data_IF_100838111496
#
_entry.id   IF_100838111496
#
_cell.length_a   1.000
_cell.length_b   1.000
_cell.length_c   1.000
_cell.angle_alpha   90.00
_cell.angle_beta   90.00
_cell.angle_gamma   90.00
#
_symmetry.space_group_name_H-M   'P 1'
#
loop_
_entity.id
_entity.type
_entity.pdbx_description
1 polymer ?
#
# COMPACT_ATOMS: atom_id res chain seq x y z
N UNK A 1 17.28 -23.77 -1.88
CA UNK A 1 16.69 -23.41 -3.41
C UNK A 1 17.10 -22.16 -3.68
N UNK A 2 17.47 -21.99 -4.18
CA UNK A 2 17.60 -20.58 -5.04
C UNK A 2 16.28 -19.72 -5.68
N UNK A 3 15.84 -19.36 -4.57
CA UNK A 3 14.62 -18.50 -4.67
C UNK A 3 14.86 -17.48 -6.16
N UNK A 4 13.98 -17.02 -6.66
CA UNK A 4 13.60 -16.13 -8.15
C UNK A 4 13.26 -14.87 -7.35
N UNK A 5 14.08 -14.13 -7.70
CA UNK A 5 14.04 -12.90 -7.17
C UNK A 5 13.70 -11.48 -8.20
N UNK A 6 12.25 -11.22 -8.34
CA UNK A 6 12.29 -10.12 -9.02
C UNK A 6 12.60 -8.79 -8.13
N UNK A 7 13.71 -7.64 -8.87
CA UNK A 7 14.00 -6.48 -8.40
C UNK A 7 12.65 -5.11 -9.55
N UNK A 8 12.31 -4.62 -8.19
CA UNK A 8 11.72 -3.31 -8.90
C UNK A 8 11.87 -2.01 -8.32
N UNK A 9 11.65 -0.96 -8.97
CA UNK A 9 12.63 0.09 -8.40
C UNK A 9 11.77 1.21 -8.74
N UNK A 10 11.52 2.50 -7.89
CA UNK A 10 10.79 3.84 -8.24
C UNK A 10 11.93 4.31 -9.19
N UNK A 11 11.40 5.28 -9.81
CA UNK A 11 12.08 6.35 -10.77
C UNK A 11 13.56 7.07 -10.32
N UNK A 12 13.69 7.03 -8.93
CA UNK A 12 14.89 7.96 -8.33
C UNK A 12 16.43 7.07 -8.37
N UNK A 13 16.82 7.96 -9.07
CA UNK A 13 18.29 7.52 -9.19
C UNK A 13 19.26 6.26 -8.45
N UNK A 14 18.86 6.52 -7.15
CA UNK A 14 19.30 6.13 -6.16
C UNK A 14 18.78 4.62 -6.28
N UNK A 15 17.23 4.16 -6.75
CA UNK A 15 16.67 3.20 -6.47
C UNK A 15 17.26 2.79 -7.46
N UNK A 16 16.96 3.04 -8.57
CA UNK A 16 17.45 2.29 -10.20
C UNK A 16 18.84 1.94 -9.57
N UNK A 17 20.08 2.75 -9.04
CA UNK A 17 21.35 2.26 -9.25
C UNK A 17 21.39 0.59 -8.05
N UNK A 18 20.33 0.98 -7.10
CA UNK A 18 20.41 -0.05 -5.88
C UNK A 18 19.57 -1.29 -6.96
N UNK A 19 18.46 -1.36 -7.62
CA UNK A 19 18.48 -2.60 -8.54
C UNK A 19 19.31 -2.87 -9.44
N UNK A 20 19.75 -1.99 -9.86
CA UNK A 20 21.34 -3.03 -10.80
C UNK A 20 22.20 -3.62 -10.39
N UNK A 21 22.53 -3.10 -8.83
CA UNK A 21 23.69 -3.73 -8.36
C UNK A 21 23.07 -4.83 -7.73
N UNK A 22 21.60 -5.17 -7.06
CA UNK A 22 21.48 -6.32 -6.43
C UNK A 22 20.93 -7.51 -7.75
N UNK A 23 20.15 -7.09 -8.89
CA UNK A 23 20.26 -7.83 -10.13
C UNK A 23 21.37 -8.40 -10.59
N UNK A 24 22.69 -7.80 -10.31
CA UNK A 24 23.66 -8.30 -10.96
C UNK A 24 24.40 -9.38 -9.86
N UNK A 25 23.96 -8.95 -8.48
CA UNK A 25 24.68 -10.16 -7.89
C UNK A 25 23.61 -11.19 -7.34
N UNK A 26 22.53 -10.81 -7.19
CA UNK A 26 21.52 -12.32 -7.14
C UNK A 26 20.47 -12.74 -8.39
N UNK A 27 21.02 -12.15 -9.75
CA UNK A 27 20.39 -12.32 -10.76
C UNK A 27 18.48 -11.36 -10.94
N UNK A 28 18.55 -12.00 -11.45
CA UNK A 28 16.47 -10.82 -11.72
C UNK A 28 15.69 -11.75 -12.27
N UNK A 29 14.78 -12.31 -11.89
CA UNK A 29 13.63 -13.12 -12.97
C UNK A 29 12.23 -12.05 -12.58
N UNK A 30 11.69 -12.46 -14.11
CA UNK A 30 10.42 -11.89 -14.14
C UNK A 30 9.84 -11.68 -13.21
N UNK A 31 8.69 -10.47 -12.63
CA UNK A 31 7.93 -10.74 -11.82
C UNK A 31 6.52 -11.69 -11.61
N UNK A 32 6.14 -12.03 -12.95
CA UNK A 32 5.13 -13.51 -13.00
C UNK A 32 6.25 -14.83 -12.82
N UNK A 33 7.02 -14.63 -13.06
CA UNK A 33 8.01 -16.23 -12.49
C UNK A 33 8.86 -16.43 -10.95
N UNK A 34 8.96 -14.89 -10.43
CA UNK A 34 9.50 -14.29 -8.95
C UNK A 34 8.65 -15.36 -7.97
N UNK A 35 9.43 -15.81 -6.74
CA UNK A 35 9.09 -16.45 -5.61
C UNK A 35 8.98 -15.08 -4.97
N UNK A 36 9.62 -14.15 -5.02
CA UNK A 36 9.61 -12.72 -4.29
C UNK A 36 9.87 -11.66 -5.21
N UNK A 37 9.32 -10.18 -4.60
CA UNK A 37 9.61 -9.19 -5.44
C UNK A 37 10.05 -8.21 -4.11
N UNK A 38 11.12 -8.21 -4.60
CA UNK A 38 11.98 -6.58 -4.18
C UNK A 38 11.61 -5.36 -4.65
N UNK A 39 11.11 -4.57 -3.45
CA UNK A 39 10.63 -3.14 -4.07
C UNK A 39 11.44 -2.49 -3.52
N UNK A 40 12.42 -1.50 -4.48
CA UNK A 40 13.52 -0.89 -3.56
C UNK A 40 12.74 1.02 -3.96
N UNK A 41 12.52 1.73 -2.62
CA UNK A 41 11.44 2.57 -2.83
C UNK A 41 11.37 3.32 -1.49
N UNK A 42 10.15 4.37 -1.74
CA UNK A 42 10.17 4.53 -0.14
C UNK A 42 8.16 3.68 -0.48
N UNK A 43 6.99 3.95 0.83
CA UNK A 43 6.23 3.34 0.86
C UNK A 43 4.97 3.51 0.01
N UNK A 44 5.11 4.77 -0.90
CA UNK A 44 4.08 5.10 -1.80
C UNK A 44 4.52 4.12 -3.39
N UNK A 45 5.95 4.04 -3.36
CA UNK A 45 6.06 2.63 -4.41
C UNK A 45 5.88 1.53 -3.91
N UNK A 46 6.09 0.91 -2.53
CA UNK A 46 5.60 -0.34 -1.83
C UNK A 46 3.83 -0.54 -2.53
N UNK A 47 3.24 0.66 -2.12
CA UNK A 47 1.82 0.65 -2.30
C UNK A 47 1.55 0.70 -3.59
N UNK A 48 2.40 1.16 -4.42
CA UNK A 48 2.11 0.87 -6.09
C UNK A 48 2.44 -0.42 -6.72
N UNK A 49 3.57 -1.32 -6.05
CA UNK A 49 3.46 -2.29 -6.13
C UNK A 49 3.06 -3.39 -5.78
N UNK A 50 2.24 -3.27 -4.61
CA UNK A 50 1.45 -4.32 -4.55
C UNK A 50 -0.21 -3.82 -5.23
N UNK A 51 -0.36 -3.03 -5.22
CA UNK A 51 -1.74 -2.86 -6.23
C UNK A 51 -1.37 -3.47 -7.74
N UNK A 52 -0.31 -3.80 -7.98
CA UNK A 52 0.36 -3.37 -9.31
C UNK A 52 0.29 -5.33 -9.54
N UNK A 53 0.85 -5.92 -8.72
CA UNK A 53 1.40 -7.30 -8.61
C UNK A 53 -0.07 -7.85 -7.31
N UNK A 54 -1.06 -7.39 -6.96
CA UNK A 54 -2.05 -8.08 -6.84
C UNK A 54 -2.48 -9.88 -7.27
N UNK A 55 -2.54 -10.01 -8.20
CA UNK A 55 -3.03 -10.70 -9.27
C UNK A 55 -1.76 -11.78 -8.86
N UNK A 56 -0.85 -11.41 -8.73
CA UNK A 56 0.64 -12.65 -8.91
C UNK A 56 0.29 -13.55 -7.86
N UNK A 57 -0.46 -13.02 -6.30
CA UNK A 57 -0.09 -13.56 -5.29
C UNK A 57 1.29 -14.34 -4.50
N UNK A 58 2.14 -12.79 -5.26
CA UNK A 58 3.51 -13.18 -5.16
C UNK A 58 3.45 -12.16 -3.74
N UNK A 59 4.50 -12.70 -2.46
CA UNK A 59 5.35 -11.48 -1.57
C UNK A 59 6.23 -10.62 -1.92
N UNK A 60 5.84 -9.10 -1.78
CA UNK A 60 6.55 -7.90 -1.68
C UNK A 60 7.80 -7.44 -0.15
N UNK A 61 8.63 -7.79 -0.67
CA UNK A 61 9.35 -7.23 0.21
C UNK A 61 10.18 -5.83 -0.47
N UNK A 62 9.95 -4.88 0.53
CA UNK A 62 10.53 -3.49 0.68
C UNK A 62 11.70 -3.24 1.00
N UNK A 63 12.75 -2.26 0.01
CA UNK A 63 13.88 -1.63 0.75
C UNK A 63 13.99 -0.20 0.40
N UNK A 64 13.86 0.30 1.72
CA UNK A 64 14.39 1.83 1.85
C UNK A 64 14.98 2.58 0.73
N UNK A 65 14.83 3.07 -0.30
CA UNK A 65 15.57 3.77 -1.08
C UNK A 65 15.35 5.39 -1.43
N UNK A 66 14.34 5.84 -0.34
CA UNK A 66 13.62 7.14 -0.03
C UNK A 66 14.06 7.56 0.90
N UNK A 67 12.84 8.37 1.33
CA UNK A 67 12.16 8.53 2.47
C UNK A 67 11.90 7.63 3.87
N UNK A 68 12.38 7.66 5.20
CA UNK A 68 12.25 6.45 5.55
C UNK A 68 10.30 6.42 6.08
N UNK A 69 9.64 5.31 6.05
CA UNK A 69 8.86 5.16 5.53
C UNK A 69 8.23 3.76 6.77
N UNK A 70 6.88 3.34 6.91
CA UNK A 70 6.58 2.29 7.73
C UNK A 70 6.67 1.12 6.97
N UNK A 71 6.77 1.02 5.91
CA UNK A 71 6.62 -0.62 5.21
C UNK A 71 7.72 -0.94 4.41
N UNK A 72 8.76 -0.03 4.72
CA UNK A 72 10.12 -0.42 3.88
C UNK A 72 11.09 -0.71 5.16
N UNK A 73 11.40 -1.74 5.08
CA UNK A 73 12.78 -2.44 5.20
C UNK A 73 14.38 -1.38 5.46
N UNK A 74 15.29 -1.67 5.98
CA UNK A 74 16.49 -1.14 5.70
C UNK A 74 17.36 -1.54 4.35
N UNK A 75 17.88 -0.64 3.92
CA UNK A 75 18.68 -1.06 2.33
C UNK A 75 19.51 -2.18 2.88
N UNK A 76 20.27 -3.15 2.17
CA UNK A 76 21.42 -3.83 2.37
C UNK A 76 21.90 -4.49 1.18
N UNK A 77 22.96 -4.26 0.77
CA UNK A 77 23.39 -4.85 -0.51
C UNK A 77 24.20 -6.39 -0.18
N UNK A 78 24.15 -6.49 0.83
CA UNK A 78 24.52 -8.06 1.87
C UNK A 78 23.40 -8.79 2.55
N UNK A 79 24.01 -10.21 2.72
CA UNK A 79 22.83 -10.86 3.46
C UNK A 79 21.53 -10.90 3.06
N UNK A 80 20.83 -10.04 1.93
CA UNK A 80 19.73 -10.24 0.97
C UNK A 80 18.99 -11.65 1.08
N UNK A 81 19.34 -12.48 0.67
CA UNK A 81 19.10 -14.53 1.00
C UNK A 81 19.17 -14.56 2.18
N UNK A 82 19.02 -13.83 3.58
CA UNK A 82 19.02 -14.84 4.54
C UNK A 82 18.30 -13.46 5.41
N UNK A 83 17.97 -12.22 5.09
CA UNK A 83 16.76 -11.30 5.44
C UNK A 83 15.15 -12.14 4.70
N UNK A 84 15.44 -12.27 3.55
CA UNK A 84 14.05 -13.05 2.94
C UNK A 84 13.89 -14.17 3.54
N UNK A 85 15.06 -14.73 3.79
CA UNK A 85 14.73 -16.44 4.61
C UNK A 85 13.41 -15.76 6.03
N UNK A 86 14.28 -15.30 6.91
CA UNK A 86 13.94 -14.14 8.18
C UNK A 86 12.83 -13.65 8.01
N UNK A 87 12.68 -13.18 7.03
CA UNK A 87 11.14 -12.48 6.97
C UNK A 87 9.95 -12.83 7.52
N UNK A 88 9.02 -11.86 8.39
CA UNK A 88 7.68 -12.71 8.27
C UNK A 88 7.08 -12.13 7.46
N UNK A 89 5.92 -12.91 7.13
CA UNK A 89 5.06 -12.30 5.45
C UNK A 89 3.57 -11.92 6.76
N UNK A 90 3.32 -10.67 6.10
CA UNK A 90 2.08 -10.12 6.03
C UNK A 90 1.29 -9.81 5.24
N UNK A 91 0.29 -10.08 5.54
CA UNK A 91 -1.12 -10.00 4.80
C UNK A 91 -2.06 -8.49 4.83
N UNK A 92 -1.63 -8.03 3.92
CA UNK A 92 -2.61 -6.47 3.73
C UNK A 92 -3.99 -6.67 3.02
N UNK A 93 -5.07 -6.77 3.95
CA UNK A 93 -6.51 -6.98 3.43
C UNK A 93 -7.06 -5.26 2.79
N UNK A 94 -7.05 -5.24 1.22
CA UNK A 94 -7.63 -3.86 0.95
C UNK A 94 -9.12 -3.61 1.41
N UNK A 95 -9.89 -2.26 1.40
CA UNK A 95 -11.02 -1.87 1.27
C UNK A 95 -11.50 -2.67 -0.09
N UNK A 96 -12.45 -2.89 0.12
CA UNK A 96 -13.38 -3.11 -1.31
C UNK A 96 -14.62 -1.42 -1.20
N UNK A 97 -14.23 -0.82 -1.95
CA UNK A 97 -14.94 0.36 -2.20
C UNK A 97 -16.15 0.27 -3.63
N UNK A 98 -16.97 0.48 -3.02
CA UNK A 98 -18.52 0.57 -3.94
C UNK A 98 -18.79 1.97 -3.84
N UNK A 99 -19.26 2.77 -4.80
CA UNK A 99 -19.80 4.41 -4.90
C UNK A 99 -20.73 4.21 -5.78
N UNK A 100 -21.84 4.43 -5.54
CA UNK A 100 -22.76 4.92 -6.56
C UNK A 100 -23.31 6.14 -6.41
N UNK A 101 -23.38 7.11 -8.23
CA UNK A 101 -23.16 8.58 -8.05
C UNK A 101 -24.65 8.91 -8.14
N UNK A 102 -25.52 9.73 -8.20
CA UNK A 102 -26.70 10.68 -8.41
C UNK A 102 -27.21 10.25 -9.57
N UNK A 103 -26.37 9.69 -10.77
CA UNK A 103 -26.86 9.42 -12.33
C UNK A 103 -27.13 7.82 -12.19
N UNK A 104 -26.73 7.04 -11.29
CA UNK A 104 -27.10 5.65 -11.14
C UNK A 104 -25.33 5.04 -11.22
N UNK A 105 -24.98 6.35 -11.47
CA UNK A 105 -23.17 5.39 -12.29
C UNK A 105 -22.51 4.80 -10.84
N UNK A 106 -22.32 3.61 -11.43
CA UNK A 106 -21.13 2.78 -10.26
C UNK A 106 -19.90 2.36 -10.27
N UNK A 107 -18.87 3.01 -9.08
CA UNK A 107 -17.73 2.80 -9.34
C UNK A 107 -17.11 1.49 -8.28
N UNK A 108 -16.44 0.71 -9.08
CA UNK A 108 -15.85 0.05 -7.61
C UNK A 108 -13.91 0.24 -7.58
N UNK A 109 -13.74 -0.13 -6.66
CA UNK A 109 -11.67 0.18 -6.64
C UNK A 109 -11.74 -0.81 -5.40
N UNK A 110 -10.29 -1.40 -5.36
CA UNK A 110 -9.35 -1.48 -3.85
C UNK A 110 -8.88 -0.83 -3.51
N UNK A 111 -8.74 -0.21 -2.07
CA UNK A 111 -8.08 0.81 -1.76
C UNK A 111 -7.05 0.18 -0.50
N UNK A 112 -5.51 -0.38 -0.53
CA UNK A 112 -4.60 -0.65 0.24
C UNK A 112 -4.56 0.14 1.70
N UNK A 113 -4.73 1.43 1.66
CA UNK A 113 -4.44 2.95 2.17
C UNK A 113 -5.91 3.02 2.86
N UNK A 114 -6.81 4.30 2.39
CA UNK A 114 -8.03 4.71 2.70
C UNK A 114 -8.88 4.98 1.29
N UNK A 115 -10.20 4.42 1.65
CA UNK A 115 -10.95 5.43 1.06
C UNK A 115 -11.76 6.55 2.09
N UNK A 116 -11.34 7.88 0.84
CA UNK A 116 -11.94 8.86 1.62
C UNK A 116 -12.99 9.58 1.04
N UNK A 117 -13.65 10.36 1.10
CA UNK A 117 -14.89 11.34 0.57
C UNK A 117 -14.67 12.64 1.15
N UNK A 118 -14.01 13.77 -0.06
CA UNK A 118 -13.97 15.05 0.63
C UNK A 118 -15.14 16.06 -0.14
N UNK A 119 -15.53 17.02 0.38
CA UNK A 119 -16.48 18.07 -0.59
C UNK A 119 -15.58 18.75 -1.46
N UNK A 120 -16.76 18.63 -2.42
CA UNK A 120 -15.84 19.64 -3.65
C UNK A 120 -16.15 20.33 -3.64
N UNK A 121 -16.77 21.43 -2.92
CA UNK A 121 -17.11 22.95 -3.04
C UNK A 121 -17.24 23.53 -1.61
N UNK A 122 -17.80 24.81 -1.62
CA UNK A 122 -17.44 25.53 0.01
C UNK A 122 -18.77 24.86 0.93
N UNK A 123 -19.49 24.54 0.73
CA UNK A 123 -20.61 23.71 1.63
C UNK A 123 -20.38 22.58 2.27
N UNK A 124 -20.30 23.05 3.63
CA UNK A 124 -20.16 20.94 3.97
C UNK A 124 -21.12 19.65 3.19
N UNK A 125 -20.25 18.92 3.56
CA UNK A 125 -20.80 17.68 3.37
C UNK A 125 -21.73 17.01 4.78
N UNK A 126 -22.92 16.68 3.87
CA UNK A 126 -23.60 15.64 5.13
C UNK A 126 -23.88 14.48 5.37
N UNK A 127 -23.42 14.16 5.76
CA UNK A 127 -23.32 12.41 5.04
C UNK A 127 -24.26 11.39 6.93
N UNK A 128 -24.67 10.28 6.41
CA UNK A 128 -25.59 9.34 7.34
C UNK A 128 -24.57 8.39 7.29
N UNK A 129 -24.22 7.88 8.34
CA UNK A 129 -23.33 6.24 8.48
C UNK A 129 -24.18 5.00 9.02
N UNK A 130 -23.96 4.66 8.12
CA UNK A 130 -24.24 2.71 8.84
C UNK A 130 -23.02 2.01 8.51
N UNK A 131 -22.86 1.12 10.03
CA UNK A 131 -22.23 0.20 9.86
C UNK A 131 -23.07 -1.13 10.54
N UNK A 132 -22.60 -2.42 9.62
CA UNK A 132 -23.62 -3.10 9.73
C UNK A 132 -24.37 -3.45 9.57
N UNK A 133 -25.79 -2.87 8.66
CA UNK A 133 -26.59 -2.46 8.53
C UNK A 133 -26.90 -1.88 9.66
N UNK A 134 -26.50 -1.33 10.73
CA UNK A 134 -27.05 0.01 11.67
C UNK A 134 -26.84 1.09 11.53
N UNK A 135 -27.49 2.49 11.50
CA UNK A 135 -27.71 3.50 11.82
C UNK A 135 -26.70 3.86 12.66
N UNK A 136 -25.80 4.41 12.61
CA UNK A 136 -24.69 5.03 13.45
C UNK A 136 -24.53 6.76 13.99
N UNK A 137 -24.36 6.98 12.71
CA UNK A 137 -24.84 9.13 12.87
C UNK A 137 -26.24 9.12 11.45
N UNK A 138 -27.09 9.48 12.22
CA UNK A 138 -28.03 10.39 11.54
C UNK A 138 -27.38 11.07 10.59
N UNK A 139 -26.91 11.94 10.73
CA UNK A 139 -26.33 13.36 10.12
C UNK A 139 -24.91 13.65 10.66
N UNK A 140 -23.88 13.53 9.69
CA UNK A 140 -22.10 14.35 10.13
C UNK A 140 -22.13 15.00 9.49
N UNK A 141 -21.83 16.26 9.87
CA UNK A 141 -22.02 17.68 9.06
C UNK A 141 -20.22 18.01 9.03
N UNK A 142 -19.52 17.72 7.91
CA UNK A 142 -17.89 17.44 7.59
C UNK A 142 -17.69 18.45 6.44
N UNK A 143 -16.36 18.60 6.30
CA UNK A 143 -15.24 18.59 5.05
C UNK A 143 -14.90 17.45 4.01
N UNK A 144 -15.54 16.11 5.10
CA UNK A 144 -14.94 14.87 4.70
C UNK A 144 -14.89 13.85 5.38
N UNK A 145 -14.74 12.30 4.94
CA UNK A 145 -14.74 11.37 6.08
C UNK A 145 -13.79 10.60 5.28
N UNK A 146 -13.02 9.38 6.44
CA UNK A 146 -12.31 8.42 5.49
C UNK A 146 -12.51 7.22 6.28
N UNK A 147 -12.37 5.86 5.69
CA UNK A 147 -12.12 4.35 6.24
C UNK A 147 -10.78 4.54 6.07
N UNK A 148 -10.08 4.16 6.89
CA UNK A 148 -8.15 3.30 6.46
C UNK A 148 -8.55 1.87 6.78
N UNK A 149 -7.34 1.33 6.44
CA UNK A 149 -7.08 -0.04 7.02
C UNK A 149 -6.23 0.05 8.06
N UNK A 150 -5.29 -0.36 8.59
CA UNK A 150 -4.32 -0.53 9.29
C UNK A 150 -3.18 -0.05 8.75
N UNK A 151 -3.09 -0.68 8.06
CA UNK A 151 -1.39 -0.04 7.00
C UNK A 151 -1.80 1.25 6.49
N UNK A 152 -3.41 2.09 6.02
CA UNK A 152 -3.30 2.97 5.57
C UNK A 152 -3.50 4.19 7.03
N UNK A 153 -3.35 3.50 8.68
CA UNK A 153 -3.66 4.52 9.19
C UNK A 153 -1.93 5.43 9.62
N UNK A 154 -0.95 4.86 9.08
CA UNK A 154 -0.24 6.11 9.30
C UNK A 154 0.14 7.25 8.00
N UNK A 155 -0.94 6.97 6.96
CA UNK A 155 -1.45 7.71 5.37
C UNK A 155 -2.39 8.84 5.70
N UNK A 156 -2.63 9.13 5.07
CA UNK A 156 -3.73 10.23 5.10
C UNK A 156 -4.94 10.10 6.71
N UNK A 157 -5.05 8.85 7.15
CA UNK A 157 -5.83 8.75 8.09
C UNK A 157 -4.95 9.70 9.60
N UNK A 158 -3.57 9.29 9.42
CA UNK A 158 -2.71 10.25 10.00
C UNK A 158 -2.89 11.80 10.36
N UNK A 159 -3.13 12.09 9.15
CA UNK A 159 -3.16 13.88 8.72
C UNK A 159 -4.55 14.14 9.02
N UNK A 160 -5.50 13.42 9.19
CA UNK A 160 -7.09 13.55 9.82
C UNK A 160 -7.01 13.29 11.11
N UNK A 161 -5.56 13.48 11.78
CA UNK A 161 -6.01 12.61 13.50
C UNK A 161 -6.36 11.54 13.23
N UNK A 162 -6.72 10.62 13.27
CA UNK A 162 -6.86 9.41 13.88
C UNK A 162 -6.14 8.05 13.99
N UNK A 163 -6.34 7.23 14.98
CA UNK A 163 -5.34 6.95 15.28
C UNK A 163 -4.31 5.68 13.99
N UNK A 164 -2.98 5.66 14.53
CA UNK A 164 -2.58 4.60 13.99
C UNK A 164 -3.03 3.18 14.70
N UNK A 165 -2.87 2.33 13.54
CA UNK A 165 -3.53 0.89 13.99
C UNK A 165 -1.85 -0.20 13.78
N UNK A 166 -1.55 -0.75 14.49
CA UNK A 166 -0.92 -1.98 13.84
C UNK A 166 -1.59 -2.92 12.85
N UNK A 167 -0.23 -3.29 12.23
CA UNK A 167 -1.12 -4.24 10.80
C UNK A 167 -0.44 -5.80 11.93
N UNK A 168 -1.19 -6.82 11.23
CA UNK A 168 -1.66 -8.08 12.13
C UNK A 168 -2.88 -8.01 13.11
#
# INVERSE_FOLDING_TARGET
>A
MHRKIAFVASDAPIAQTARATLASRFGHAPEDQADVIVALGGDGFMLHTLHRTQALDIPVYGMNRGTVGFLMNEYSETDLIDRLIAAEEEVINPLAMRAESLDGTQHEALAINEVSLLRAGPQAAKLRITIDGRLRLEELVCDGALVATPAGSTAYNYSAHGPILPIG
#
